data_IF_532684441746
#
_entry.id   IF_532684441746
#
_cell.length_a   1.000
_cell.length_b   1.000
_cell.length_c   1.000
_cell.angle_alpha   90.00
_cell.angle_beta   90.00
_cell.angle_gamma   90.00
#
_symmetry.space_group_name_H-M   'P 1'
#
loop_
_entity.id
_entity.type
_entity.pdbx_description
1 polymer ?
#
# COMPACT_ATOMS: atom_id res chain seq x y z
N UNK A 1 9.35 -4.00 47.41
CA UNK A 1 7.67 -3.30 46.97
C UNK A 1 8.26 -2.35 46.02
N UNK A 2 8.10 -2.12 44.64
CA UNK A 2 7.77 -1.15 43.46
C UNK A 2 7.28 -0.13 44.14
N UNK A 3 7.72 1.43 44.53
CA UNK A 3 6.54 2.56 44.67
C UNK A 3 5.45 2.26 43.43
N UNK A 4 4.60 3.10 44.01
CA UNK A 4 3.14 3.56 43.05
C UNK A 4 3.75 4.39 41.66
N UNK A 5 5.15 5.72 41.61
CA UNK A 5 5.49 5.82 41.17
C UNK A 5 6.21 4.78 39.72
N UNK A 6 6.69 4.06 40.41
CA UNK A 6 7.42 3.14 39.39
C UNK A 6 6.35 2.56 38.67
N UNK A 7 5.24 2.47 39.32
CA UNK A 7 4.49 1.51 38.47
C UNK A 7 3.07 2.27 37.81
N UNK A 8 3.44 3.40 37.89
CA UNK A 8 2.94 4.48 36.93
C UNK A 8 4.04 4.90 35.90
N UNK A 9 5.06 5.18 35.96
CA UNK A 9 6.01 5.27 34.82
C UNK A 9 5.77 4.16 33.74
N UNK A 10 6.23 2.34 34.85
CA UNK A 10 6.06 1.50 33.78
C UNK A 10 4.91 1.67 32.65
N UNK A 11 3.39 2.15 33.57
CA UNK A 11 2.06 2.01 32.40
C UNK A 11 2.36 3.04 31.28
N UNK A 12 2.81 4.35 31.84
CA UNK A 12 2.89 5.31 30.95
C UNK A 12 3.98 4.95 29.69
N UNK A 13 4.90 4.10 30.04
CA UNK A 13 6.04 3.51 29.04
C UNK A 13 5.20 2.62 28.32
N UNK A 14 4.27 1.72 28.26
CA UNK A 14 3.77 0.82 27.54
C UNK A 14 2.52 1.38 26.94
N UNK A 15 1.92 1.96 27.52
CA UNK A 15 1.05 2.78 26.33
C UNK A 15 1.56 3.60 25.45
N UNK A 16 2.98 3.96 25.97
CA UNK A 16 3.78 4.54 24.69
C UNK A 16 4.27 3.49 23.82
N UNK A 17 4.59 2.91 24.00
CA UNK A 17 4.81 1.86 23.15
C UNK A 17 3.84 1.13 22.54
N UNK A 18 2.18 1.15 22.53
CA UNK A 18 1.27 0.75 22.27
C UNK A 18 0.47 1.81 21.33
N UNK A 19 1.26 2.81 20.57
CA UNK A 19 0.76 3.21 20.10
C UNK A 19 1.10 2.36 18.59
N UNK A 20 -0.02 2.16 18.08
CA UNK A 20 -0.49 1.10 17.02
C UNK A 20 0.02 1.32 15.88
N UNK A 21 0.54 0.78 14.96
CA UNK A 21 1.49 1.15 13.85
C UNK A 21 -0.10 0.86 12.92
N UNK A 22 -0.80 1.98 12.69
CA UNK A 22 -2.09 1.59 11.64
C UNK A 22 -1.55 0.77 10.74
N UNK A 23 -1.90 -0.13 10.30
CA UNK A 23 -1.37 -0.53 8.91
C UNK A 23 -1.60 0.25 7.59
N UNK A 24 -0.68 0.01 6.91
CA UNK A 24 -0.49 0.84 5.51
C UNK A 24 -1.67 1.39 4.85
N UNK A 25 -2.56 1.81 4.53
CA UNK A 25 -3.23 1.85 3.65
C UNK A 25 -3.10 1.97 2.00
N UNK A 26 -3.26 0.60 1.55
CA UNK A 26 -3.30 1.04 0.16
C UNK A 26 -4.84 1.03 -0.95
N UNK A 27 -4.75 1.85 -2.05
CA UNK A 27 -5.66 2.07 -2.89
C UNK A 27 -4.95 2.11 -4.54
N UNK A 28 -5.26 2.08 -5.30
CA UNK A 28 -5.45 1.57 -6.65
C UNK A 28 -6.22 2.87 -7.44
N UNK A 29 -5.40 3.29 -8.35
CA UNK A 29 -6.10 3.98 -9.49
C UNK A 29 -7.53 3.52 -10.36
N UNK A 30 -7.95 4.22 -10.24
CA UNK A 30 -9.46 3.77 -10.85
C UNK A 30 -9.63 4.80 -12.42
N UNK A 31 -8.76 5.19 -12.47
CA UNK A 31 -8.66 6.23 -14.33
C UNK A 31 -7.93 6.06 -14.88
N UNK A 32 -8.56 6.11 -16.36
CA UNK A 32 -6.73 5.27 -17.32
C UNK A 32 -5.70 6.56 -17.26
N UNK A 33 -5.99 7.28 -16.71
CA UNK A 33 -4.92 8.25 -16.66
C UNK A 33 -4.94 9.12 -15.20
N UNK A 34 -4.67 9.41 -14.23
CA UNK A 34 -4.87 10.20 -13.38
C UNK A 34 -3.40 10.93 -13.01
N UNK A 35 -3.82 12.04 -13.04
CA UNK A 35 -2.59 12.88 -12.92
C UNK A 35 -2.13 13.28 -11.28
N UNK A 36 -0.42 13.24 -10.79
CA UNK A 36 -0.06 13.69 -9.73
C UNK A 36 0.28 14.86 -9.78
N UNK A 37 0.68 15.65 -8.82
CA UNK A 37 1.14 17.14 -8.22
C UNK A 37 1.99 17.43 -7.16
N UNK A 38 2.29 18.63 -6.63
CA UNK A 38 2.90 18.45 -5.68
C UNK A 38 2.65 19.34 -4.79
N UNK A 39 1.52 19.75 -4.95
CA UNK A 39 0.84 20.47 -3.87
C UNK A 39 -1.00 19.59 -4.03
N UNK A 40 -1.53 19.82 -3.34
CA UNK A 40 -3.28 19.25 -3.18
C UNK A 40 -4.05 20.36 -4.11
N UNK A 41 -3.59 21.10 -5.34
CA UNK A 41 -4.39 21.70 -6.32
C UNK A 41 -4.40 21.45 -7.65
N UNK A 42 -5.48 21.76 -8.26
CA UNK A 42 -5.30 21.86 -9.74
C UNK A 42 -4.62 22.21 -10.30
N UNK A 43 -3.93 23.58 -9.78
CA UNK A 43 -3.25 24.79 -10.37
C UNK A 43 -1.34 24.25 -10.52
N UNK A 44 -1.29 23.21 -9.49
CA UNK A 44 0.19 22.71 -8.59
C UNK A 44 0.47 22.40 -9.93
N UNK A 45 1.91 22.12 -9.31
CA UNK A 45 2.97 21.38 -10.62
C UNK A 45 2.55 19.92 -10.73
N UNK A 46 2.18 19.49 -11.81
CA UNK A 46 1.77 18.06 -12.58
C UNK A 46 3.19 17.56 -12.52
N UNK A 47 2.84 16.17 -11.84
CA UNK A 47 4.63 15.59 -11.30
C UNK A 47 4.64 14.37 -12.54
N UNK A 48 3.54 13.22 -11.91
CA UNK A 48 3.63 12.19 -13.40
C UNK A 48 1.91 11.65 -13.67
N UNK A 49 1.66 10.86 -14.39
CA UNK A 49 0.30 10.58 -15.06
C UNK A 49 0.33 8.91 -14.99
N UNK A 50 -0.23 8.11 -13.69
CA UNK A 50 -0.67 7.00 -13.14
C UNK A 50 -1.68 6.20 -14.11
N UNK A 51 -1.22 4.83 -14.80
CA UNK A 51 -2.91 3.92 -14.80
C UNK A 51 -3.34 3.44 -14.32
N UNK A 52 -4.79 3.12 -14.90
CA UNK A 52 -6.03 1.96 -14.21
C UNK A 52 -5.16 1.09 -13.25
N UNK A 53 -5.21 0.59 -11.99
CA UNK A 53 -4.42 -0.20 -11.51
C UNK A 53 -3.46 -0.14 -10.62
N UNK A 54 -2.68 1.04 -11.15
CA UNK A 54 -1.31 1.45 -10.03
C UNK A 54 -1.91 1.24 -8.68
N UNK A 55 -0.89 0.48 -8.29
CA UNK A 55 -1.04 0.58 -6.97
C UNK A 55 -0.82 1.93 -5.73
N UNK A 56 -1.01 2.96 -4.66
CA UNK A 56 -0.91 3.65 -3.78
C UNK A 56 -0.78 3.45 -2.42
N UNK A 57 0.17 3.85 -1.80
CA UNK A 57 0.41 3.83 -0.41
C UNK A 57 -0.57 5.09 0.12
N UNK A 58 -1.49 5.33 0.57
CA UNK A 58 -2.46 6.28 1.18
C UNK A 58 -1.62 7.11 2.74
N UNK A 59 -0.71 8.35 1.96
CA UNK A 59 0.06 8.57 3.18
C UNK A 59 -0.79 9.76 4.14
N UNK A 60 -1.52 10.60 3.60
CA UNK A 60 -2.04 11.66 3.71
C UNK A 60 -3.30 11.56 3.30
N UNK A 61 -4.93 11.59 3.89
CA UNK A 61 -5.70 11.77 3.59
C UNK A 61 -6.34 13.15 3.81
N UNK A 62 -6.66 14.14 2.97
CA UNK A 62 -7.56 15.42 3.01
C UNK A 62 -9.10 15.39 2.09
N UNK A 63 -9.54 16.02 1.93
CA UNK A 63 -10.43 16.83 1.43
C UNK A 63 -10.46 17.34 -0.07
N UNK A 64 -10.87 15.89 -0.96
CA UNK A 64 -10.71 16.02 -2.19
C UNK A 64 -9.55 15.38 -2.53
N UNK A 65 -8.69 15.14 -1.50
CA UNK A 65 -7.39 14.85 -2.14
C UNK A 65 -6.40 13.82 -1.47
N UNK A 66 -5.91 13.22 -1.72
CA UNK A 66 -4.61 12.42 -0.74
C UNK A 66 -3.31 12.15 -1.65
N UNK A 67 -2.36 12.47 -0.20
CA UNK A 67 -1.11 12.80 -0.36
C UNK A 67 -0.61 10.84 -0.41
N UNK A 68 -0.08 10.87 -1.12
CA UNK A 68 0.29 8.97 -1.85
C UNK A 68 2.10 8.60 -1.72
N UNK A 69 2.07 7.63 -1.96
CA UNK A 69 3.33 6.96 -2.05
C UNK A 69 3.15 6.00 -3.47
N UNK A 70 4.14 6.24 -4.03
CA UNK A 70 3.84 5.26 -5.51
C UNK A 70 5.30 4.32 -5.27
N UNK A 71 5.33 3.23 -6.05
CA UNK A 71 5.73 1.85 -5.86
C UNK A 71 7.33 1.93 -6.14
N UNK A 72 7.51 3.29 -6.77
CA UNK A 72 8.81 3.91 -7.04
C UNK A 72 9.40 4.46 -5.40
N UNK A 73 8.38 4.85 -4.66
CA UNK A 73 8.52 5.54 -3.53
C UNK A 73 8.71 7.09 -3.50
N UNK A 74 7.62 7.45 -4.67
CA UNK A 74 7.99 8.47 -4.63
C UNK A 74 6.61 9.32 -4.21
N UNK A 75 6.63 10.69 -3.59
CA UNK A 75 5.43 11.29 -2.86
C UNK A 75 5.08 12.35 -3.57
N UNK A 76 3.72 11.81 -3.78
CA UNK A 76 2.55 13.18 -5.06
C UNK A 76 1.62 13.01 -4.22
N UNK A 77 0.49 14.79 -4.78
CA UNK A 77 -1.05 14.19 -4.62
C UNK A 77 -1.82 13.72 -5.77
N UNK A 78 -2.91 13.20 -5.59
CA UNK A 78 -3.97 13.25 -6.44
C UNK A 78 -5.02 13.04 -5.90
N UNK A 79 -5.87 13.45 -6.47
CA UNK A 79 -7.66 13.63 -6.38
C UNK A 79 -8.13 12.06 -5.73
N UNK A 80 -8.81 12.54 -4.51
CA UNK A 80 -9.55 11.17 -4.66
C UNK A 80 -10.49 10.29 -4.99
N UNK A 81 -10.97 11.22 -6.24
CA UNK A 81 -11.95 10.37 -7.13
C UNK A 81 -11.20 9.48 -8.31
N UNK A 82 -10.04 9.91 -7.87
CA UNK A 82 -9.10 9.17 -9.23
C UNK A 82 -8.33 7.87 -8.32
N UNK A 83 -8.95 7.11 -7.17
CA UNK A 83 -8.25 6.65 -6.34
C UNK A 83 -9.16 5.71 -5.93
N UNK A 84 -10.06 4.40 -5.68
CA UNK A 84 -10.88 3.21 -5.44
C UNK A 84 -9.58 2.40 -4.24
N UNK A 85 -10.98 1.96 -2.94
CA UNK A 85 -10.23 1.32 -2.17
C UNK A 85 -9.96 -0.38 -2.68
N UNK A 86 -10.01 -0.78 -3.94
CA UNK A 86 -9.68 -2.11 -4.37
C UNK A 86 -8.11 -1.94 -4.13
N UNK A 87 -7.36 -2.74 -3.01
CA UNK A 87 -5.98 -3.24 -2.99
C UNK A 87 -5.85 -4.20 -4.56
N UNK A 88 -3.93 -3.47 -4.76
CA UNK A 88 -3.57 -4.30 -6.01
C UNK A 88 -2.30 -4.55 -5.78
N UNK A 89 -1.91 -5.95 -6.19
CA UNK A 89 -0.59 -6.30 -5.94
C UNK A 89 0.45 -5.87 -7.32
N UNK A 90 1.23 -5.35 -7.30
CA UNK A 90 2.49 -4.79 -8.50
C UNK A 90 3.58 -6.00 -8.18
N UNK A 91 3.87 -6.10 -8.89
CA UNK A 91 5.49 -7.42 -9.07
C UNK A 91 6.62 -5.92 -9.39
N UNK A 92 7.10 -6.49 -8.61
CA UNK A 92 8.48 -5.19 -8.27
C UNK A 92 9.59 -6.11 -8.87
N UNK A 93 9.75 -7.24 -9.38
CA UNK A 93 11.16 -7.84 -9.25
C UNK A 93 11.30 -8.46 -10.69
N UNK A 94 12.29 -8.87 -11.58
CA UNK A 94 11.85 -8.95 -13.37
C UNK A 94 10.74 -10.14 -13.61
N UNK A 95 11.06 -11.07 -12.38
CA UNK A 95 10.19 -12.27 -12.49
C UNK A 95 9.99 -13.18 -11.41
N UNK A 96 8.44 -13.06 -11.36
CA UNK A 96 8.41 -13.96 -9.84
C UNK A 96 7.41 -15.58 -10.47
N UNK A 97 7.72 -16.43 -9.79
CA UNK A 97 6.61 -17.48 -9.73
C UNK A 97 5.36 -17.35 -8.40
N UNK A 98 4.15 -17.49 -9.18
CA UNK A 98 3.02 -17.24 -8.93
C UNK A 98 2.71 -19.14 -8.35
N UNK A 99 2.84 -18.92 -6.99
CA UNK A 99 2.25 -20.79 -6.70
C UNK A 99 1.08 -21.13 -6.17
N UNK A 100 0.89 -22.32 -6.21
CA UNK A 100 -0.66 -22.68 -5.90
C UNK A 100 -1.02 -22.89 -4.56
N UNK A 101 -0.15 -23.03 -3.47
CA UNK A 101 0.15 -22.77 -2.23
C UNK A 101 1.00 -22.19 -1.49
N UNK A 102 0.79 -21.10 -0.27
CA UNK A 102 1.84 -20.63 0.13
C UNK A 102 3.05 -21.63 0.82
N UNK A 103 3.89 -22.23 -0.19
CA UNK A 103 4.81 -22.61 0.26
C UNK A 103 5.87 -22.70 -0.68
N UNK A 104 7.04 -22.63 -0.89
CA UNK A 104 8.02 -22.04 -2.33
C UNK A 104 8.42 -23.58 -2.66
N UNK A 105 8.17 -24.60 -1.80
CA UNK A 105 7.64 -26.08 -2.50
C UNK A 105 6.47 -26.09 -3.46
N UNK A 106 5.27 -25.50 -3.33
CA UNK A 106 4.39 -25.71 -4.11
C UNK A 106 4.21 -25.57 -5.59
N UNK A 107 3.43 -26.16 -6.36
CA UNK A 107 3.56 -26.10 -8.04
C UNK A 107 3.73 -24.71 -7.85
N UNK A 108 4.14 -24.41 -9.40
CA UNK A 108 4.13 -23.11 -10.40
C UNK A 108 2.68 -22.78 -10.87
N UNK A 109 2.02 -22.10 -10.77
CA UNK A 109 0.75 -21.94 -11.81
C UNK A 109 0.66 -20.93 -12.95
N UNK A 110 1.67 -19.70 -12.75
CA UNK A 110 1.98 -19.41 -13.75
C UNK A 110 3.61 -18.48 -13.33
N UNK A 111 4.20 -17.81 -14.05
CA UNK A 111 4.97 -16.70 -13.56
C UNK A 111 4.44 -15.37 -14.07
N UNK A 112 5.00 -14.17 -13.32
CA UNK A 112 4.70 -12.57 -13.76
C UNK A 112 6.02 -12.18 -13.68
N UNK A 113 6.27 -11.28 -14.68
CA UNK A 113 6.68 -10.29 -14.59
C UNK A 113 7.06 -8.90 -14.38
N UNK A 114 7.67 -8.41 -13.86
CA UNK A 114 8.11 -6.81 -13.45
C UNK A 114 6.94 -6.41 -14.23
N UNK A 115 5.89 -5.33 -13.18
CA UNK A 115 5.24 -4.44 -13.68
C UNK A 115 3.99 -5.16 -13.84
N UNK A 116 3.50 -6.46 -14.09
CA UNK A 116 2.20 -6.93 -13.89
C UNK A 116 1.29 -7.43 -12.79
N UNK A 117 -0.27 -6.34 -13.02
CA UNK A 117 -0.75 -5.75 -11.95
C UNK A 117 -1.89 -7.21 -11.23
N UNK A 118 -2.25 -7.69 -10.22
CA UNK A 118 -2.78 -8.75 -9.37
C UNK A 118 -3.50 -7.94 -8.31
N UNK A 119 -4.88 -8.98 -8.63
CA UNK A 119 -5.99 -8.35 -8.04
C UNK A 119 -5.53 -9.11 -6.01
N UNK A 120 -5.48 -8.08 -5.08
CA UNK A 120 -4.96 -8.86 -3.92
C UNK A 120 -6.31 -9.49 -3.78
N UNK A 121 -6.26 -10.71 -2.43
CA UNK A 121 -7.30 -11.43 -1.96
C UNK A 121 -7.58 -11.05 -0.91
N UNK A 122 -6.12 -12.03 -0.04
CA UNK A 122 -5.42 -11.97 1.14
C UNK A 122 -4.23 -12.17 1.34
N UNK A 123 -4.09 -12.03 2.97
CA UNK A 123 -2.75 -12.32 3.07
C UNK A 123 -2.75 -13.94 3.93
N UNK A 124 -2.20 -14.82 2.94
CA UNK A 124 -2.27 -16.31 3.34
C UNK A 124 -1.26 -16.95 4.03
N UNK A 125 -0.12 -16.20 4.02
CA UNK A 125 0.69 -16.45 5.58
C UNK A 125 1.88 -15.70 5.26
N UNK A 126 2.47 -15.43 6.55
CA UNK A 126 3.87 -14.71 6.19
C UNK A 126 4.30 -14.59 5.51
N UNK A 127 4.69 -13.07 4.44
CA UNK A 127 5.46 -13.01 3.14
C UNK A 127 4.59 -13.74 2.26
N UNK A 128 3.75 -14.22 2.16
CA UNK A 128 2.54 -15.19 0.92
C UNK A 128 1.28 -13.99 1.49
N UNK A 129 1.29 -13.31 -0.40
CA UNK A 129 -0.32 -12.49 -0.45
C UNK A 129 -0.82 -13.86 -1.45
N UNK A 130 -2.61 -14.19 -1.23
CA UNK A 130 -2.99 -14.94 -2.52
C UNK A 130 -4.20 -13.34 -3.25
N UNK A 131 -3.77 -14.11 -4.81
CA UNK A 131 -3.88 -13.16 -5.76
C UNK A 131 -4.60 -13.48 -6.81
N UNK A 132 -5.68 -13.04 -7.73
CA UNK A 132 -6.06 -13.36 -8.82
C UNK A 132 -5.08 -12.63 -9.94
N UNK A 133 -5.41 -13.14 -10.88
CA UNK A 133 -5.19 -12.76 -12.61
C UNK A 133 -6.57 -12.91 -12.93
N UNK A 134 -7.03 -11.72 -13.92
CA UNK A 134 -7.96 -11.97 -14.99
C UNK A 134 -8.12 -12.36 -16.40
#
# INVERSE_FOLDING_TARGET
MLSLAHRALLAFLLAFAAQANAAPEFRSVTENAAVTYDAPSLRARKLSILSRGYPLEIVVSLEGWAKVRDANGELAWIENKAIGEKRIVLVRVPVIDVRQAADDKSAVVFRAEQNVVLDFIEYSAPGWAKVAHR
#
